data_IF_855605737091
#
_entry.id   IF_855605737091
#
_cell.length_a   1.000
_cell.length_b   1.000
_cell.length_c   1.000
_cell.angle_alpha   90.00
_cell.angle_beta   90.00
_cell.angle_gamma   90.00
#
_symmetry.space_group_name_H-M   'P 1'
#
loop_
_entity.id
_entity.type
_entity.pdbx_description
1 polymer ?
#
# COMPACT_ATOMS: atom_id res chain seq x y z
N UNK A 1 -8.31 0.12 1.54
CA UNK A 1 -7.86 0.11 0.05
C UNK A 1 -8.37 -0.20 -1.28
N UNK A 2 -9.27 1.19 -1.59
CA UNK A 2 -9.75 0.88 -2.72
C UNK A 2 -9.38 -0.12 -4.04
N UNK A 3 -9.72 -0.90 -4.37
CA UNK A 3 -8.71 -1.56 -5.75
C UNK A 3 -9.07 -0.71 -6.88
N UNK A 4 -9.96 0.09 -7.35
CA UNK A 4 -10.72 0.79 -8.52
C UNK A 4 -9.78 2.36 -8.14
N UNK A 5 -9.20 2.99 -7.86
CA UNK A 5 -9.44 4.18 -6.93
C UNK A 5 -8.27 4.81 -7.77
N UNK A 6 -7.14 3.87 -8.50
CA UNK A 6 -6.03 4.06 -9.46
C UNK A 6 -6.61 3.81 -11.12
N UNK A 7 -7.71 3.16 -10.98
CA UNK A 7 -8.18 2.98 -12.56
C UNK A 7 -8.88 4.27 -13.24
N UNK A 8 -8.61 4.21 -14.64
CA UNK A 8 -9.31 5.58 -15.22
C UNK A 8 -10.98 4.90 -15.56
N UNK A 9 -11.72 6.02 -15.80
CA UNK A 9 -13.14 5.93 -16.26
C UNK A 9 -13.38 4.23 -17.34
N UNK A 10 -12.37 4.64 -18.40
CA UNK A 10 -12.89 3.45 -19.29
C UNK A 10 -12.52 2.04 -18.80
N UNK A 11 -11.01 2.12 -17.86
CA UNK A 11 -10.56 0.73 -17.20
C UNK A 11 -11.70 0.38 -16.10
N UNK A 12 -12.37 1.41 -15.29
CA UNK A 12 -13.40 1.11 -14.70
C UNK A 12 -14.66 0.12 -15.30
N UNK A 13 -15.42 0.91 -16.64
CA UNK A 13 -16.06 0.32 -17.17
C UNK A 13 -16.00 -1.31 -17.60
N UNK A 14 -14.76 -1.41 -18.05
CA UNK A 14 -14.35 -2.69 -18.60
C UNK A 14 -14.06 -3.69 -17.67
N UNK A 15 -13.55 -3.37 -16.34
CA UNK A 15 -13.45 -4.00 -15.29
C UNK A 15 -14.82 -4.57 -14.70
N UNK A 16 -15.72 -3.89 -14.45
CA UNK A 16 -16.69 -3.83 -14.09
C UNK A 16 -18.23 -4.93 -15.01
N UNK A 17 -17.78 -4.50 -16.15
CA UNK A 17 -18.24 -5.59 -17.40
C UNK A 17 -17.72 -7.16 -17.51
N UNK A 18 -16.56 -7.20 -17.12
CA UNK A 18 -15.92 -9.04 -17.08
C UNK A 18 -16.05 -9.22 -15.54
N UNK A 19 -16.51 -8.26 -14.36
CA UNK A 19 -16.74 -8.77 -13.17
C UNK A 19 -17.62 -8.92 -13.13
N UNK A 20 -18.80 -8.57 -13.30
CA UNK A 20 -20.61 -8.85 -12.92
C UNK A 20 -20.51 -10.21 -12.94
N UNK A 21 -20.21 -10.48 -14.50
CA UNK A 21 -20.88 -12.10 -14.88
C UNK A 21 -20.12 -13.50 -13.52
N UNK A 22 -18.60 -13.32 -13.40
CA UNK A 22 -17.70 -14.01 -12.52
C UNK A 22 -18.69 -13.88 -10.86
N UNK A 23 -19.07 -12.84 -10.44
CA UNK A 23 -19.73 -12.47 -9.49
C UNK A 23 -20.56 -13.45 -8.67
N UNK A 24 -21.41 -13.62 -9.78
CA UNK A 24 -22.47 -14.99 -9.62
C UNK A 24 -22.20 -16.14 -9.15
N UNK A 25 -21.27 -16.50 -9.79
CA UNK A 25 -20.29 -17.79 -10.01
C UNK A 25 -19.55 -18.16 -9.37
N UNK A 26 -19.26 -17.12 -8.51
CA UNK A 26 -18.31 -17.62 -7.06
C UNK A 26 -18.03 -17.10 -5.49
N UNK A 27 -17.55 -17.51 -4.73
CA UNK A 27 -17.55 -17.11 -3.36
C UNK A 27 -16.94 -15.63 -3.57
N UNK A 28 -16.92 -15.11 -2.67
CA UNK A 28 -16.26 -14.01 -2.13
C UNK A 28 -14.94 -13.92 -2.18
N UNK A 29 -14.06 -14.56 -1.77
CA UNK A 29 -12.72 -14.79 -2.20
C UNK A 29 -11.84 -15.52 -3.10
N UNK A 30 -12.50 -16.29 -3.75
CA UNK A 30 -12.77 -16.39 -5.37
C UNK A 30 -12.69 -15.34 -5.90
N UNK A 31 -13.89 -14.23 -5.99
CA UNK A 31 -14.17 -13.50 -6.40
C UNK A 31 -12.97 -12.28 -6.56
N UNK A 32 -12.66 -11.95 -5.45
CA UNK A 32 -11.39 -11.17 -5.22
C UNK A 32 -10.36 -11.28 -6.19
N UNK A 33 -10.36 -13.09 -5.75
CA UNK A 33 -8.66 -12.87 -6.59
C UNK A 33 -8.82 -12.97 -8.25
N UNK A 34 -9.58 -13.01 -8.49
CA UNK A 34 -10.47 -12.97 -10.20
C UNK A 34 -10.38 -11.90 -10.66
N UNK A 35 -11.21 -10.90 -9.79
CA UNK A 35 -11.27 -9.49 -9.93
C UNK A 35 -9.43 -9.01 -10.11
N UNK A 36 -8.70 -9.21 -8.96
CA UNK A 36 -7.03 -8.66 -9.09
C UNK A 36 -6.64 -9.39 -10.59
N UNK A 37 -7.07 -10.25 -11.41
CA UNK A 37 -6.34 -10.77 -12.87
C UNK A 37 -7.08 -9.96 -13.72
N UNK A 38 -8.08 -9.71 -13.19
CA UNK A 38 -8.84 -9.01 -14.20
C UNK A 38 -8.52 -7.81 -14.27
N UNK A 39 -8.34 -7.30 -12.99
CA UNK A 39 -7.96 -6.10 -13.81
C UNK A 39 -6.03 -5.88 -13.97
N UNK A 40 -5.45 -7.09 -13.12
CA UNK A 40 -3.94 -6.74 -13.62
C UNK A 40 -3.90 -7.21 -15.33
N UNK A 41 -4.73 -7.72 -15.90
CA UNK A 41 -5.33 -8.23 -17.41
C UNK A 41 -5.63 -6.44 -18.36
N UNK A 42 -6.11 -5.74 -17.39
CA UNK A 42 -7.09 -4.34 -18.05
C UNK A 42 -6.27 -3.26 -17.27
N UNK A 43 -5.22 -3.37 -16.96
CA UNK A 43 -4.78 -1.77 -16.42
C UNK A 43 -3.46 -2.07 -17.71
N UNK A 44 -3.24 -1.42 -18.70
CA UNK A 44 -2.50 -0.80 -19.47
C UNK A 44 -1.09 -0.96 -19.09
N UNK A 45 -0.51 -0.17 -17.74
CA UNK A 45 0.53 -0.08 -16.94
C UNK A 45 0.78 -1.21 -16.64
N UNK A 46 2.12 -2.10 -16.70
CA UNK A 46 2.74 -3.11 -16.19
C UNK A 46 2.41 -2.56 -14.23
N UNK A 47 2.88 -3.58 -13.40
CA UNK A 47 3.60 -3.56 -12.22
C UNK A 47 4.64 -2.74 -11.56
N UNK A 48 5.67 -3.27 -12.99
CA UNK A 48 6.81 -2.00 -13.05
C UNK A 48 6.73 -0.51 -13.34
N UNK A 49 5.63 -0.18 -14.64
CA UNK A 49 5.55 0.92 -15.01
C UNK A 49 4.79 1.81 -13.43
N UNK A 50 3.55 1.26 -13.25
CA UNK A 50 3.10 1.70 -11.64
C UNK A 50 4.12 2.22 -10.85
N UNK A 51 5.04 0.94 -10.36
CA UNK A 51 5.97 1.08 -9.16
C UNK A 51 6.75 2.93 -9.93
N UNK A 52 7.01 2.55 -11.40
CA UNK A 52 8.33 3.56 -11.64
C UNK A 52 7.64 5.19 -10.86
N UNK A 53 5.98 5.06 -11.38
CA UNK A 53 5.59 6.32 -11.60
C UNK A 53 5.33 6.67 -10.23
N UNK A 54 5.13 5.64 -8.95
CA UNK A 54 4.44 5.86 -7.79
C UNK A 54 6.24 6.18 -6.96
N UNK A 55 7.47 5.70 -7.31
CA UNK A 55 8.93 6.51 -7.10
C UNK A 55 9.27 7.92 -7.11
N UNK A 56 8.55 8.25 -8.16
CA UNK A 56 8.39 9.68 -8.22
C UNK A 56 7.70 10.65 -7.25
N UNK A 57 6.56 9.99 -6.35
CA UNK A 57 5.82 10.48 -5.78
C UNK A 57 5.65 10.36 -4.33
N UNK A 58 7.57 9.87 -4.01
CA UNK A 58 7.88 9.48 -2.48
C UNK A 58 7.86 11.11 -1.62
N UNK A 59 7.51 10.57 -0.77
CA UNK A 59 8.13 11.72 0.33
C UNK A 59 8.03 11.21 1.78
N UNK A 60 8.30 12.51 2.58
CA UNK A 60 8.28 12.15 4.56
C UNK A 60 7.25 13.14 4.94
N UNK A 61 6.04 12.83 5.19
CA UNK A 61 5.24 13.92 5.56
C UNK A 61 5.57 13.68 7.25
N UNK A 62 5.33 14.73 8.35
CA UNK A 62 4.92 15.20 9.86
C UNK A 62 3.80 15.77 10.09
N UNK A 63 2.38 15.17 10.68
CA UNK A 63 1.70 15.52 11.10
C UNK A 63 1.23 15.79 12.43
N UNK A 64 0.79 16.67 13.11
CA UNK A 64 0.84 16.57 14.42
C UNK A 64 0.14 15.54 15.03
N UNK A 65 -0.25 15.65 16.34
CA UNK A 65 -1.58 14.74 16.74
C UNK A 65 -2.09 16.06 17.93
N UNK A 66 -2.85 15.34 18.80
CA UNK A 66 -3.92 16.39 19.38
C UNK A 66 -3.15 16.34 20.84
N UNK A 67 -2.39 15.35 21.25
CA UNK A 67 -1.64 14.93 22.40
C UNK A 67 -0.38 15.41 22.96
N UNK A 68 0.63 16.31 21.81
CA UNK A 68 1.31 16.92 21.95
C UNK A 68 2.64 15.69 21.13
N UNK A 69 2.01 14.88 20.30
CA UNK A 69 2.81 13.69 19.55
C UNK A 69 2.65 14.29 18.67
N UNK A 70 3.36 13.47 17.30
CA UNK A 70 3.30 13.62 15.83
C UNK A 70 3.53 12.66 15.09
N UNK A 71 2.30 12.15 14.54
CA UNK A 71 2.88 10.94 12.93
C UNK A 71 4.04 11.40 11.92
N UNK A 72 4.97 10.53 12.07
CA UNK A 72 6.36 10.37 10.97
C UNK A 72 5.65 9.89 9.84
N UNK A 73 5.29 9.98 8.51
CA UNK A 73 4.88 9.01 7.76
C UNK A 73 6.07 9.02 6.77
N UNK A 74 5.95 8.06 5.58
CA UNK A 74 7.13 8.31 4.60
C UNK A 74 6.50 7.18 3.82
N UNK A 75 6.52 7.56 2.02
CA UNK A 75 5.50 7.07 0.83
C UNK A 75 6.97 6.62 0.20
N UNK A 76 7.56 5.35 0.14
CA UNK A 76 8.49 4.51 -0.43
C UNK A 76 8.25 3.30 -0.90
N UNK A 77 9.47 2.81 -1.56
CA UNK A 77 9.53 1.40 -2.43
C UNK A 77 9.45 0.47 -0.91
N UNK A 78 8.25 -1.09 -0.65
CA UNK A 78 8.38 -1.36 0.12
C UNK A 78 9.79 -2.21 0.53
N UNK A 79 10.66 -1.98 -0.22
CA UNK A 79 12.02 -2.85 0.26
C UNK A 79 12.80 -1.91 0.69
N UNK A 80 12.81 -0.47 0.35
CA UNK A 80 13.10 0.62 1.27
C UNK A 80 12.60 1.12 2.88
N UNK A 81 10.86 1.17 2.42
CA UNK A 81 10.51 1.22 3.79
C UNK A 81 10.43 0.35 4.83
N UNK A 82 10.38 -1.43 4.67
CA UNK A 82 10.60 -2.48 5.67
C UNK A 82 12.04 -2.40 5.96
N UNK A 83 13.29 -1.71 5.18
CA UNK A 83 14.49 -1.58 5.97
C UNK A 83 14.50 -0.64 7.19
N UNK A 84 13.63 0.55 6.81
CA UNK A 84 13.75 1.89 7.37
C UNK A 84 12.74 1.07 8.80
N UNK A 85 11.90 0.36 8.81
CA UNK A 85 11.13 -0.03 9.44
C UNK A 85 12.11 -0.92 10.78
N UNK A 86 12.79 -1.88 9.85
CA UNK A 86 13.79 -2.91 10.80
C UNK A 86 14.24 -1.90 11.37
N UNK A 87 15.25 -1.21 11.37
CA UNK A 87 16.21 -0.27 11.76
C UNK A 87 15.88 0.07 13.42
N UNK A 88 14.61 1.14 12.92
CA UNK A 88 14.21 1.98 13.70
C UNK A 88 13.79 0.58 14.74
N UNK A 89 13.15 -0.58 14.26
CA UNK A 89 13.20 -1.29 15.28
C UNK A 89 14.12 -2.02 16.46
N UNK A 90 15.09 -2.27 15.79
CA UNK A 90 16.38 -2.95 15.99
C UNK A 90 17.26 -1.27 17.07
N UNK A 91 16.82 -0.68 16.71
CA UNK A 91 17.46 0.58 17.17
C UNK A 91 16.87 0.55 19.05
N UNK A 92 15.33 0.47 18.49
CA UNK A 92 14.42 0.79 19.93
C UNK A 92 14.25 -0.32 21.01
N UNK A 93 14.83 -1.72 20.61
CA UNK A 93 15.13 -2.51 21.01
C UNK A 93 16.36 -2.77 21.83
N UNK A 94 17.97 -2.24 21.23
CA UNK A 94 18.96 -1.82 21.53
C UNK A 94 18.77 -0.42 22.91
N UNK A 95 17.70 0.46 22.58
CA UNK A 95 17.71 0.96 23.29
C UNK A 95 16.98 0.94 25.01
N UNK A 96 16.04 -0.09 24.78
CA UNK A 96 15.13 -0.87 25.92
C UNK A 96 16.09 -1.22 26.77
N UNK A 97 17.01 -1.99 26.19
CA UNK A 97 18.10 -2.83 26.69
C UNK A 97 19.25 -2.41 27.22
N UNK A 98 19.41 -1.52 27.14
CA UNK A 98 20.56 -0.39 27.43
C UNK A 98 20.26 0.69 28.69
N UNK A 99 18.41 0.47 28.91
CA UNK A 99 17.64 1.01 30.23
C UNK A 99 17.60 2.67 30.13
N UNK A 100 17.50 2.80 28.27
CA UNK A 100 17.07 4.59 28.12
C UNK A 100 15.66 5.09 28.34
N UNK A 101 15.97 5.92 29.50
CA UNK A 101 14.66 6.30 30.11
C UNK A 101 13.07 6.75 28.90
N UNK A 102 14.00 7.04 27.29
CA UNK A 102 12.89 7.39 26.41
C UNK A 102 12.06 5.82 25.86
N UNK A 103 12.26 4.78 26.32
CA UNK A 103 12.32 3.66 25.75
C UNK A 103 11.04 3.20 26.31
N UNK A 104 9.75 2.74 26.13
CA UNK A 104 8.73 2.56 26.72
C UNK A 104 8.60 1.19 27.41
#
# INVERSE_FOLDING_TARGET
MDAVATLDEPERVALEGQALPVAQAVSTAKFDRRLRVLREGLAPESIVARHVRAVADRRVDCAPAQDGMAWLSAYLPVAEAAAIHHRVTEAAISLRASGDPRAP
#
